data_IF_745059924182
#
_entry.id   IF_745059924182
#
_cell.length_a   1.000
_cell.length_b   1.000
_cell.length_c   1.000
_cell.angle_alpha   90.00
_cell.angle_beta   90.00
_cell.angle_gamma   90.00
#
_symmetry.space_group_name_H-M   'P 1'
#
loop_
_entity.id
_entity.type
_entity.pdbx_description
1 polymer ?
#
# COMPACT_ATOMS: atom_id res chain seq x y z
N UNK A 1 -9.67 -18.31 2.54
CA UNK A 1 -8.15 -17.67 3.72
C UNK A 1 -7.26 -18.09 2.40
N UNK A 2 -6.43 -16.98 2.06
CA UNK A 2 -5.35 -17.17 1.12
C UNK A 2 -3.92 -17.20 1.97
N UNK A 3 -3.06 -18.10 1.22
CA UNK A 3 -1.94 -17.60 1.73
C UNK A 3 -0.62 -17.09 0.76
N UNK A 4 -0.25 -15.89 1.32
CA UNK A 4 0.68 -15.32 0.33
C UNK A 4 2.01 -15.20 0.93
N UNK A 5 3.26 -15.13 0.41
CA UNK A 5 4.56 -14.61 0.87
C UNK A 5 5.00 -13.29 0.72
N UNK A 6 6.00 -12.87 1.83
CA UNK A 6 6.27 -11.92 1.53
C UNK A 6 7.85 -11.50 1.01
N UNK A 7 8.44 -10.58 0.77
CA UNK A 7 9.61 -10.48 0.59
C UNK A 7 10.86 -11.22 1.68
N UNK A 8 10.51 -11.15 2.74
CA UNK A 8 11.18 -11.84 4.19
C UNK A 8 10.72 -13.30 3.96
N UNK A 9 10.11 -13.99 2.69
CA UNK A 9 9.92 -15.16 2.92
C UNK A 9 8.60 -15.78 3.96
N UNK A 10 7.97 -14.96 4.74
CA UNK A 10 7.48 -15.38 5.84
C UNK A 10 6.32 -15.58 5.31
N UNK A 11 5.30 -16.59 5.31
CA UNK A 11 4.13 -17.02 4.75
C UNK A 11 2.94 -15.96 5.62
N UNK A 12 2.02 -15.79 5.23
CA UNK A 12 0.62 -15.06 5.46
C UNK A 12 -0.69 -15.39 5.08
N UNK A 13 -1.33 -15.37 6.39
CA UNK A 13 -2.71 -15.59 5.62
C UNK A 13 -3.55 -14.19 5.49
N UNK A 14 -4.43 -14.59 4.09
CA UNK A 14 -5.01 -13.50 3.86
C UNK A 14 -6.46 -13.84 3.68
N UNK A 15 -7.67 -12.88 4.38
CA UNK A 15 -8.64 -12.87 4.91
C UNK A 15 -9.68 -12.00 4.09
N UNK A 16 -10.75 -12.12 3.78
CA UNK A 16 -11.32 -10.11 3.82
C UNK A 16 -11.71 -9.85 4.98
N UNK A 17 -11.44 -8.67 4.82
CA UNK A 17 -11.65 -7.55 5.83
C UNK A 17 -12.87 -6.67 5.75
N UNK A 18 -13.69 -7.06 7.05
CA UNK A 18 -14.62 -6.18 7.02
C UNK A 18 -14.55 -4.77 7.66
N UNK A 19 -14.11 -4.89 8.61
CA UNK A 19 -13.32 -3.57 8.91
C UNK A 19 -11.92 -3.38 8.96
N UNK A 20 -11.27 -2.41 9.05
CA UNK A 20 -9.61 -2.05 8.64
C UNK A 20 -9.35 -0.75 9.85
N UNK A 21 -8.59 -0.87 10.34
CA UNK A 21 -7.81 0.20 11.75
C UNK A 21 -6.23 0.58 11.16
N UNK A 22 -6.21 2.28 11.20
CA UNK A 22 -5.04 2.39 11.15
C UNK A 22 -4.05 1.54 11.67
N UNK A 23 -2.70 1.18 11.13
CA UNK A 23 -1.43 0.45 10.82
C UNK A 23 -1.57 -1.12 10.76
N UNK A 24 -2.84 -1.64 10.27
CA UNK A 24 -3.55 -2.74 10.43
C UNK A 24 -2.81 -3.28 8.94
N UNK A 25 -2.19 -4.70 9.09
CA UNK A 25 -0.85 -5.07 7.73
C UNK A 25 -2.45 -5.67 7.04
N UNK A 26 -2.33 -5.61 5.58
CA UNK A 26 -3.50 -5.89 4.43
C UNK A 26 -2.84 -6.33 3.25
N UNK A 27 -3.01 -7.17 2.30
CA UNK A 27 -2.95 -7.53 1.87
C UNK A 27 -3.57 -6.85 0.35
N UNK A 28 -3.04 -6.24 -0.74
CA UNK A 28 -3.77 -5.49 -2.09
C UNK A 28 -3.43 -6.15 -3.41
N UNK A 29 -4.61 -6.29 -3.60
CA UNK A 29 -4.44 -6.84 -4.86
C UNK A 29 -4.90 -5.51 -5.91
N UNK A 30 -3.53 -5.17 -6.29
CA UNK A 30 -3.43 -3.77 -7.24
C UNK A 30 -4.52 -3.87 -8.14
N UNK A 31 -5.52 -3.06 -8.25
CA UNK A 31 -6.31 -2.60 -9.53
C UNK A 31 -5.77 -2.92 -11.13
N UNK A 32 -6.39 -3.09 -12.18
CA UNK A 32 -6.00 -4.16 -13.24
C UNK A 32 -4.17 -2.44 -13.79
N UNK A 33 -5.06 -1.36 -13.93
CA UNK A 33 -4.14 -0.62 -14.57
C UNK A 33 -2.58 -0.43 -13.47
N UNK A 34 -2.62 -0.59 -12.29
CA UNK A 34 -1.86 -0.42 -11.45
C UNK A 34 -0.96 -1.62 -11.35
N UNK A 35 -1.69 -3.23 -11.33
CA UNK A 35 -1.01 -4.24 -11.39
C UNK A 35 -0.12 -3.88 -12.69
N UNK A 36 -1.04 -3.37 -14.30
CA UNK A 36 -0.16 -3.85 -15.74
C UNK A 36 1.12 -2.75 -15.13
N UNK A 37 1.38 -1.68 -14.55
CA UNK A 37 2.46 -0.56 -14.13
C UNK A 37 3.54 -1.49 -13.49
N UNK A 38 3.15 -2.01 -12.49
CA UNK A 38 4.02 -2.59 -11.61
C UNK A 38 4.81 -3.54 -12.21
N UNK A 39 3.69 -4.56 -13.12
CA UNK A 39 4.55 -5.76 -13.73
C UNK A 39 5.55 -5.54 -15.00
N UNK A 40 4.89 -4.45 -15.76
CA UNK A 40 5.95 -4.24 -17.02
C UNK A 40 7.53 -3.46 -16.28
N UNK A 41 7.18 -2.81 -15.01
CA UNK A 41 8.44 -2.19 -14.59
C UNK A 41 9.17 -3.05 -13.80
N UNK A 42 8.89 -4.30 -13.59
CA UNK A 42 9.33 -5.29 -12.84
C UNK A 42 9.30 -5.21 -11.31
N UNK A 43 8.39 -3.98 -11.06
CA UNK A 43 8.26 -4.01 -9.45
C UNK A 43 7.02 -4.80 -8.69
N UNK A 44 6.46 -5.88 -9.38
CA UNK A 44 5.50 -7.06 -8.75
C UNK A 44 4.83 -7.57 -10.14
N UNK A 45 5.04 -9.05 -9.80
CA UNK A 45 4.39 -9.51 -11.26
C UNK A 45 3.06 -9.44 -10.89
N UNK A 46 2.26 -9.63 -12.01
CA UNK A 46 1.11 -9.81 -11.97
C UNK A 46 0.15 -10.98 -11.35
N UNK A 47 -0.72 -10.79 -10.60
CA UNK A 47 -1.58 -11.37 -9.91
C UNK A 47 -0.75 -11.32 -7.83
N UNK A 48 0.42 -11.41 -7.97
CA UNK A 48 1.06 -11.06 -6.67
C UNK A 48 0.46 -10.04 -5.86
N UNK A 49 -0.13 -10.33 -4.78
CA UNK A 49 -0.81 -9.18 -3.84
C UNK A 49 0.48 -8.34 -3.08
N UNK A 50 -0.27 -7.08 -2.54
CA UNK A 50 1.42 -5.88 -1.76
C UNK A 50 0.72 -6.32 -0.69
N UNK A 51 1.53 -6.65 0.50
CA UNK A 51 1.84 -6.34 1.47
C UNK A 51 2.04 -5.17 2.21
N UNK A 52 0.98 -4.11 2.51
CA UNK A 52 0.98 -2.56 3.03
C UNK A 52 0.66 -2.65 4.67
N UNK A 53 1.01 -1.52 5.29
CA UNK A 53 -0.22 -1.10 6.61
C UNK A 53 -1.18 0.01 6.15
N UNK A 54 -2.21 0.13 6.58
CA UNK A 54 -3.24 1.00 6.40
C UNK A 54 -2.64 2.41 7.19
N UNK A 55 -2.99 3.37 6.48
CA UNK A 55 -2.47 4.57 7.12
C UNK A 55 -3.40 5.50 7.41
N UNK A 56 -4.80 5.76 6.11
CA UNK A 56 -5.89 6.57 6.59
C UNK A 56 -6.80 6.30 6.09
N UNK A 57 -7.67 6.59 6.89
CA UNK A 57 -9.56 5.81 6.35
C UNK A 57 -10.29 6.72 6.04
N UNK A 58 -11.52 6.35 5.32
CA UNK A 58 -12.67 7.48 4.86
C UNK A 58 -12.65 8.24 5.67
N UNK A 59 -12.77 9.43 5.17
CA UNK A 59 -13.12 10.84 6.32
C UNK A 59 -11.57 11.63 6.74
N UNK A 60 -10.59 10.95 6.76
CA UNK A 60 -9.51 11.34 6.91
C UNK A 60 -8.51 12.00 5.35
N UNK A 61 -8.06 12.93 5.43
CA UNK A 61 -7.64 13.60 3.98
C UNK A 61 -5.98 13.28 4.27
N UNK A 62 -5.45 12.79 3.03
CA UNK A 62 -4.12 12.71 2.87
C UNK A 62 -3.71 13.71 1.52
N UNK A 63 -2.47 14.47 2.02
CA UNK A 63 -1.97 15.56 0.64
C UNK A 63 -0.47 15.21 0.44
N UNK A 64 -0.17 15.28 -0.97
CA UNK A 64 0.97 15.41 -1.31
C UNK A 64 1.24 16.54 -1.47
N UNK A 65 2.56 16.85 -1.19
CA UNK A 65 3.02 18.80 -1.48
C UNK A 65 4.52 18.14 -1.91
N UNK A 66 5.14 18.44 -2.90
CA UNK A 66 6.23 17.67 -3.53
C UNK A 66 6.40 16.44 -3.94
N UNK A 67 7.34 16.41 -2.31
CA UNK A 67 7.33 14.69 -2.23
C UNK A 67 7.00 14.47 -0.76
N UNK A 68 6.34 15.56 0.28
CA UNK A 68 5.84 15.24 1.55
C UNK A 68 4.41 14.52 1.62
N UNK A 69 4.10 13.41 2.51
CA UNK A 69 2.92 13.35 2.45
C UNK A 69 2.38 13.43 4.14
N UNK A 70 1.67 13.65 4.22
CA UNK A 70 0.54 14.63 5.17
C UNK A 70 -0.64 14.38 5.69
N UNK A 71 -0.95 13.02 6.37
CA UNK A 71 -2.53 12.80 6.90
C UNK A 71 -3.15 13.81 7.84
N UNK A 72 -4.46 14.69 7.77
CA UNK A 72 -4.65 15.43 8.51
C UNK A 72 -3.89 16.42 8.85
N UNK A 73 -3.27 16.66 8.24
CA UNK A 73 -2.06 17.59 8.60
C UNK A 73 -0.55 17.34 9.15
N UNK A 74 -0.60 15.87 9.32
CA UNK A 74 1.01 15.77 10.22
C UNK A 74 1.44 14.55 8.94
N UNK A 75 2.82 14.74 9.19
CA UNK A 75 4.02 14.47 8.44
C UNK A 75 3.58 12.92 8.37
N UNK A 76 3.83 12.16 7.68
CA UNK A 76 4.17 11.20 7.88
C UNK A 76 4.84 10.12 6.77
N UNK A 77 5.75 11.02 5.89
CA UNK A 77 6.72 10.45 5.40
C UNK A 77 7.17 10.91 3.92
N UNK A 78 8.07 10.61 2.85
CA UNK A 78 8.29 11.47 1.51
C UNK A 78 7.74 10.38 0.53
N UNK A 79 7.72 10.70 -0.18
CA UNK A 79 8.06 10.05 -1.85
C UNK A 79 9.54 10.52 -2.16
N UNK A 80 9.72 9.17 -3.47
CA UNK A 80 10.77 9.87 -4.27
C UNK A 80 10.29 9.99 -5.79
N UNK A 81 11.47 10.94 -6.38
CA UNK A 81 10.66 11.40 -7.82
C UNK A 81 11.48 10.41 -8.77
N UNK A 82 12.06 9.07 -8.45
CA UNK A 82 12.83 8.17 -9.27
C UNK A 82 13.28 7.06 -8.61
N UNK A 83 12.76 5.53 -8.86
CA UNK A 83 13.42 4.73 -8.73
C UNK A 83 14.89 4.52 -7.95
N UNK A 84 14.97 2.98 -7.62
CA UNK A 84 16.66 2.79 -7.49
C UNK A 84 17.43 2.73 -8.43
N UNK A 85 16.57 2.46 -9.93
CA UNK A 85 17.41 2.62 -11.00
C UNK A 85 17.44 3.97 -12.09
N UNK A 86 16.87 5.18 -11.54
CA UNK A 86 16.64 6.12 -11.96
C UNK A 86 15.05 6.33 -12.51
N UNK A 87 14.32 5.68 -13.25
CA UNK A 87 13.00 5.68 -13.70
C UNK A 87 12.08 6.50 -13.02
N UNK A 88 11.24 7.19 -13.16
CA UNK A 88 10.06 8.22 -13.20
C UNK A 88 9.46 6.87 -12.32
N UNK A 89 9.06 7.67 -10.59
CA UNK A 89 7.98 7.47 -10.18
C UNK A 89 6.39 8.13 -10.42
N UNK A 90 5.75 7.16 -10.50
CA UNK A 90 3.76 7.95 -10.46
C UNK A 90 4.14 9.46 -9.55
N UNK A 91 3.14 10.03 -9.72
CA UNK A 91 3.26 11.15 -8.79
C UNK A 91 1.88 11.71 -8.43
N UNK A 92 0.78 12.03 -7.61
CA UNK A 92 -0.44 12.66 -7.53
C UNK A 92 0.27 14.03 -6.14
N UNK A 93 -0.56 15.16 -6.71
CA UNK A 93 -0.66 16.37 -5.73
C UNK A 93 -1.48 16.92 -5.30
N UNK A 94 -1.46 17.50 -4.14
CA UNK A 94 -2.52 18.35 -3.56
C UNK A 94 -3.37 17.75 -2.44
N UNK A 95 -4.75 17.42 -2.25
CA UNK A 95 -5.12 16.94 -0.80
C UNK A 95 -6.14 16.34 -1.44
N UNK A 96 -6.62 15.33 -0.90
CA UNK A 96 -7.68 14.10 -1.48
C UNK A 96 -8.43 13.53 0.04
N UNK A 97 -9.89 13.86 0.45
CA UNK A 97 -10.10 13.43 1.16
C UNK A 97 -10.68 12.33 1.10
N UNK A 98 -10.04 10.90 2.05
CA UNK A 98 -10.40 9.59 1.20
C UNK A 98 -11.82 9.08 1.46
N UNK A 99 -12.51 8.24 0.15
CA UNK A 99 -14.20 8.51 -0.06
C UNK A 99 -14.40 7.49 1.21
N UNK A 100 -15.85 7.26 1.01
CA UNK A 100 -16.52 5.59 1.70
C UNK A 100 -15.76 4.58 0.56
N UNK A 101 -15.27 3.62 1.17
CA UNK A 101 -14.90 2.33 -0.05
C UNK A 101 -13.23 2.96 -0.03
N UNK A 102 -12.91 3.47 0.04
CA UNK A 102 -11.28 3.46 -0.31
C UNK A 102 -10.47 3.73 0.65
N UNK A 103 -8.97 3.33 1.00
CA UNK A 103 -8.13 3.32 1.76
C UNK A 103 -6.77 3.87 1.37
N UNK A 104 -6.40 4.40 2.09
CA UNK A 104 -4.45 4.84 1.75
C UNK A 104 -3.39 3.90 2.71
N UNK A 105 -2.69 3.40 2.11
CA UNK A 105 -2.08 2.43 2.07
C UNK A 105 -0.26 3.03 2.09
N UNK A 106 0.36 2.91 3.41
CA UNK A 106 1.71 3.18 3.22
C UNK A 106 2.82 2.20 4.03
N UNK A 107 3.91 1.57 3.87
CA UNK A 107 4.66 1.40 4.25
C UNK A 107 5.71 2.03 5.19
N UNK A 108 5.12 3.06 5.94
CA UNK A 108 6.29 4.40 6.50
C UNK A 108 7.81 3.93 6.97
N UNK A 109 7.71 2.71 7.22
CA UNK A 109 9.17 2.36 7.94
C UNK A 109 9.66 1.95 6.79
N UNK A 110 9.43 1.68 5.31
CA UNK A 110 10.16 1.99 3.95
C UNK A 110 10.50 2.68 3.46
N UNK A 111 11.86 3.28 3.17
CA UNK A 111 11.78 4.63 2.18
C UNK A 111 11.58 4.26 0.98
N UNK A 112 11.88 3.09 0.84
CA UNK A 112 11.51 2.88 -0.73
C UNK A 112 10.43 2.22 -1.04
N UNK A 113 9.36 1.78 -0.11
CA UNK A 113 8.42 0.90 -0.77
C UNK A 113 7.48 1.59 -1.86
N UNK A 114 6.50 0.65 -2.61
CA UNK A 114 5.87 1.33 -3.76
C UNK A 114 4.35 1.40 -2.78
N UNK A 115 4.11 2.04 -2.43
CA UNK A 115 2.29 2.82 -1.91
C UNK A 115 1.64 3.93 -2.02
N UNK A 116 1.07 3.87 -1.48
CA UNK A 116 -0.08 5.67 -1.61
C UNK A 116 0.81 6.67 -1.84
N UNK A 117 2.30 6.95 -1.29
CA UNK A 117 2.95 7.94 -1.88
C UNK A 117 3.02 8.24 -2.96
N UNK A 118 2.20 7.49 -4.00
CA UNK A 118 2.68 7.29 -5.69
C UNK A 118 1.51 6.54 -6.46
N UNK A 119 0.45 5.97 -5.47
CA UNK A 119 -0.86 5.78 -5.70
C UNK A 119 -2.10 6.25 -5.95
N UNK A 120 -1.94 7.61 -4.43
CA UNK A 120 -3.26 8.04 -3.61
C UNK A 120 -4.01 6.71 -2.95
N UNK A 121 -5.07 6.92 -2.49
CA UNK A 121 -6.34 6.15 -1.91
C UNK A 121 -6.21 4.94 -3.08
N UNK A 122 -6.80 3.83 -2.41
CA UNK A 122 -7.17 2.88 -3.17
C UNK A 122 -8.46 2.05 -2.60
N UNK A 123 -9.19 1.41 -3.91
CA UNK A 123 -10.38 0.83 -3.23
C UNK A 123 -10.41 -0.57 -2.02
N UNK A 124 -10.77 -0.66 -1.17
CA UNK A 124 -10.83 -1.60 0.15
C UNK A 124 -11.40 -2.85 -0.45
N UNK A 125 -12.14 -2.63 -1.83
CA UNK A 125 -12.64 -3.94 -2.16
C UNK A 125 -11.46 -4.85 -2.56
N UNK A 126 -10.34 -4.02 -2.56
CA UNK A 126 -8.98 -4.99 -3.49
C UNK A 126 -8.33 -5.13 -2.07
N UNK A 127 -9.20 -5.23 -0.90
CA UNK A 127 -8.28 -5.08 0.51
C UNK A 127 -8.61 -6.59 1.17
N UNK A 128 -7.66 -7.25 1.62
CA UNK A 128 -7.47 -8.63 2.28
C UNK A 128 -7.08 -8.33 3.65
N UNK A 129 -7.03 -9.11 5.05
CA UNK A 129 -6.56 -8.57 6.48
C UNK A 129 -5.31 -9.44 6.31
N UNK A 130 -4.25 -9.18 6.43
CA UNK A 130 -2.95 -10.25 6.34
C UNK A 130 -2.52 -10.53 7.83
N UNK A 131 -2.60 -11.64 8.05
CA UNK A 131 -1.94 -12.20 9.79
C UNK A 131 0.19 -13.00 9.93
N UNK A 132 0.42 -12.78 9.86
CA UNK A 132 1.28 -13.69 9.75
C UNK A 132 1.43 -15.59 10.16
N UNK A 133 1.66 -16.23 9.71
CA UNK A 133 1.69 -17.97 9.91
C UNK A 133 3.18 -17.60 10.29
N UNK A 134 2.30 -18.38 11.57
CA UNK A 134 3.74 -19.01 12.63
C UNK A 134 3.83 -20.60 12.70
N UNK A 135 4.96 -21.05 12.68
CA UNK A 135 5.18 -22.42 12.25
C UNK A 135 6.15 -22.85 13.45
N UNK A 136 5.88 -24.11 13.77
CA UNK A 136 7.04 -24.72 15.64
C UNK A 136 8.09 -25.35 14.74
N UNK A 137 8.24 -25.28 13.82
CA UNK A 137 9.73 -26.19 13.11
C UNK A 137 11.11 -24.90 13.51
N UNK A 138 10.30 -23.67 13.21
CA UNK A 138 11.25 -22.52 13.33
C UNK A 138 12.61 -22.57 14.49
#
# INVERSE_FOLDING_TARGET
>A
MERIKQRSNRPYHVQPATRLTVTELVAVQPPDLLAAFLDLNGYLPIGVPMLKRVLALPGQTVCRNGLKIAVDGVDVGEAHERDGQGRPLPAWHGCRVIADGDVFVMNWQSADSLDGRYFGPLPAAVIGRATPVWTHEE
#
